data_IF_525924813437
#
_entry.id   IF_525924813437
#
_cell.length_a   1.000
_cell.length_b   1.000
_cell.length_c   1.000
_cell.angle_alpha   90.00
_cell.angle_beta   90.00
_cell.angle_gamma   90.00
#
_symmetry.space_group_name_H-M   'P 1'
#
loop_
_entity.id
_entity.type
_entity.pdbx_description
1 polymer ?
#
# COMPACT_ATOMS: atom_id res chain seq x y z
N UNK A 1 -23.45 -16.05 10.46
CA UNK A 1 -22.71 -16.20 9.59
C UNK A 1 -22.49 -15.35 9.58
N UNK A 2 -22.86 -15.17 9.19
CA UNK A 2 -22.58 -14.78 9.11
C UNK A 2 -22.35 -13.93 8.18
N UNK A 3 -22.32 -14.32 7.63
CA UNK A 3 -22.31 -13.42 6.80
C UNK A 3 -22.45 -13.43 5.87
N UNK A 4 -22.49 -12.73 5.06
CA UNK A 4 -23.04 -13.39 4.21
C UNK A 4 -22.73 -12.53 2.82
N UNK A 5 -23.01 -12.28 2.79
CA UNK A 5 -22.42 -11.60 1.67
C UNK A 5 -21.33 -12.12 1.17
N UNK A 6 -20.98 -12.39 0.37
CA UNK A 6 -20.32 -12.78 -0.07
C UNK A 6 -18.93 -12.60 0.32
N UNK A 7 -19.07 -11.39 0.21
CA UNK A 7 -17.57 -10.65 0.86
C UNK A 7 -18.22 -10.68 2.12
N UNK A 8 -18.82 -11.00 2.53
CA UNK A 8 -19.75 -10.86 4.07
C UNK A 8 -18.46 -12.04 4.79
N UNK A 9 -18.03 -11.88 5.76
CA UNK A 9 -17.16 -13.24 6.50
C UNK A 9 -15.72 -13.44 6.02
N UNK A 10 -15.70 -12.62 5.02
CA UNK A 10 -14.37 -12.31 4.24
C UNK A 10 -13.55 -11.09 4.59
N UNK A 11 -12.16 -11.89 5.22
CA UNK A 11 -11.50 -10.46 6.17
C UNK A 11 -10.95 -9.94 4.57
N UNK A 12 -10.35 -8.36 4.84
CA UNK A 12 -9.96 -8.06 4.08
C UNK A 12 -8.50 -8.64 3.23
N UNK A 13 -7.68 -9.40 4.59
CA UNK A 13 -6.28 -9.97 4.26
C UNK A 13 -6.98 -11.59 3.13
N UNK A 14 -7.74 -12.05 3.30
CA UNK A 14 -8.27 -13.54 2.44
C UNK A 14 -8.70 -12.38 1.24
N UNK A 15 -9.38 -10.90 1.03
CA UNK A 15 -9.69 -10.97 -0.35
C UNK A 15 -8.49 -10.60 -1.26
N UNK A 16 -7.27 -9.71 -0.23
CA UNK A 16 -6.19 -9.85 -0.65
C UNK A 16 -5.42 -11.11 -1.35
N UNK A 17 -5.74 -12.17 -0.59
CA UNK A 17 -4.70 -13.38 -1.05
C UNK A 17 -5.62 -13.92 -2.23
N UNK A 18 -6.73 -13.72 -1.96
CA UNK A 18 -7.98 -14.31 -3.87
C UNK A 18 -7.02 -13.40 -4.61
N UNK A 19 -7.02 -12.31 -4.53
CA UNK A 19 -6.42 -11.31 -5.70
C UNK A 19 -5.93 -11.87 -6.03
N UNK A 20 -4.47 -12.44 -4.99
CA UNK A 20 -2.99 -12.54 -5.33
C UNK A 20 -3.51 -13.86 -6.12
N UNK A 21 -3.79 -14.60 -6.02
CA UNK A 21 -4.46 -15.76 -6.40
C UNK A 21 -4.77 -16.02 -7.83
N UNK A 22 -6.01 -15.32 -8.08
CA UNK A 22 -6.81 -15.22 -9.23
C UNK A 22 -5.37 -14.41 -10.19
N UNK A 23 -5.08 -13.49 -9.85
CA UNK A 23 -3.91 -12.83 -10.97
C UNK A 23 -2.78 -14.01 -11.46
N UNK A 24 -2.87 -14.73 -11.35
CA UNK A 24 -2.28 -16.37 -11.81
C UNK A 24 -0.85 -16.12 -12.20
N UNK A 25 -0.07 -15.14 -12.60
CA UNK A 25 1.08 -14.49 -13.55
C UNK A 25 1.74 -13.70 -12.27
N UNK A 26 3.27 -12.80 -13.00
CA UNK A 26 3.68 -12.42 -12.65
C UNK A 26 3.20 -11.04 -11.56
N UNK A 27 2.37 -10.83 -12.05
CA UNK A 27 1.83 -9.37 -11.29
C UNK A 27 0.91 -10.13 -9.51
N UNK A 28 0.37 -11.56 -9.33
CA UNK A 28 0.47 -12.19 -8.49
C UNK A 28 1.60 -12.04 -7.99
N UNK A 29 2.48 -12.62 -8.12
CA UNK A 29 4.23 -12.83 -7.32
C UNK A 29 4.48 -11.36 -6.96
N UNK A 30 4.25 -10.19 -8.15
CA UNK A 30 5.38 -9.04 -7.50
C UNK A 30 4.50 -8.47 -6.38
N UNK A 31 2.78 -8.40 -6.27
CA UNK A 31 1.36 -7.84 -5.46
C UNK A 31 1.95 -8.99 -4.01
N UNK A 32 2.38 -10.16 -4.23
CA UNK A 32 2.45 -11.08 -2.62
C UNK A 32 4.28 -10.51 -2.54
N UNK A 33 5.09 -10.21 -3.71
CA UNK A 33 6.20 -9.38 -2.71
C UNK A 33 5.69 -8.14 -2.14
N UNK A 34 5.46 -7.92 -2.86
CA UNK A 34 5.02 -6.04 -2.34
C UNK A 34 4.68 -6.58 -0.42
N UNK A 35 3.35 -7.46 -0.98
CA UNK A 35 2.42 -7.21 0.87
C UNK A 35 3.61 -7.64 1.47
N UNK A 36 4.39 -8.70 1.29
CA UNK A 36 5.11 -8.93 2.42
C UNK A 36 6.38 -8.17 2.76
N UNK A 37 6.50 -7.49 2.06
CA UNK A 37 7.59 -5.93 2.62
C UNK A 37 6.75 -5.38 3.07
N UNK A 38 5.65 -4.72 2.79
CA UNK A 38 4.81 -3.85 3.47
C UNK A 38 4.71 -4.42 5.41
N UNK A 39 4.27 -5.81 5.35
CA UNK A 39 4.21 -6.55 6.32
C UNK A 39 5.51 -6.16 7.30
N UNK A 40 6.73 -6.60 6.68
CA UNK A 40 7.68 -6.49 7.34
C UNK A 40 8.47 -5.10 7.81
N UNK A 41 7.61 -4.29 6.90
CA UNK A 41 8.27 -2.73 7.25
C UNK A 41 7.68 -2.33 8.18
N UNK A 42 6.22 -2.58 8.51
CA UNK A 42 5.54 -2.48 9.38
C UNK A 42 4.66 -3.88 10.05
N UNK A 43 5.24 -4.34 11.17
CA UNK A 43 3.81 -5.65 11.58
C UNK A 43 2.63 -5.38 11.94
N UNK A 44 2.49 -3.74 12.41
CA UNK A 44 1.07 -3.41 12.94
C UNK A 44 0.23 -2.66 11.75
N UNK A 45 0.40 -2.99 10.74
CA UNK A 45 -0.12 -2.41 9.54
C UNK A 45 -0.83 -2.90 9.44
N UNK A 46 -2.57 -2.69 8.82
CA UNK A 46 -3.63 -2.98 8.49
C UNK A 46 -4.23 -2.96 7.53
N UNK A 47 -4.65 -4.58 7.26
CA UNK A 47 -4.91 -4.52 5.45
C UNK A 47 -6.23 -4.21 5.44
N UNK A 48 -6.73 -3.94 4.24
CA UNK A 48 -7.94 -3.33 4.18
C UNK A 48 -8.16 -3.29 2.77
N UNK A 49 -9.54 -3.59 2.29
CA UNK A 49 -10.26 -3.78 1.23
C UNK A 49 -10.77 -2.63 0.35
N UNK A 50 -10.70 -1.67 -0.29
CA UNK A 50 -11.48 -0.58 -0.74
C UNK A 50 -10.89 -0.38 -2.22
N UNK A 51 -11.83 -0.08 -2.99
CA UNK A 51 -12.15 0.13 -4.31
C UNK A 51 -11.66 -1.00 -5.12
N UNK A 52 -12.03 -1.92 -4.86
CA UNK A 52 -11.79 -3.46 -5.06
C UNK A 52 -10.17 -3.59 -5.20
N UNK A 53 -9.24 -3.02 -4.40
CA UNK A 53 -8.10 -3.44 -4.59
C UNK A 53 -7.70 -3.42 -2.84
N UNK A 54 -5.91 -4.27 -2.44
CA UNK A 54 -5.74 -4.41 -1.70
C UNK A 54 -5.16 -2.75 -0.97
N UNK A 55 -5.69 -2.27 0.33
CA UNK A 55 -5.05 -1.27 0.81
C UNK A 55 -4.60 -1.32 2.28
N UNK A 56 -3.14 -0.66 2.38
CA UNK A 56 -2.78 -0.85 4.16
C UNK A 56 -2.83 0.57 4.60
N UNK A 57 -3.24 0.38 5.79
CA UNK A 57 -3.11 1.32 6.58
C UNK A 57 -2.23 1.53 7.85
N UNK A 58 -2.27 2.71 8.79
CA UNK A 58 -1.49 2.84 9.85
C UNK A 58 -2.03 4.58 10.01
N UNK A 59 -2.89 4.42 10.70
CA UNK A 59 -3.39 6.15 11.09
C UNK A 59 -3.61 6.59 9.60
N UNK A 60 -4.41 6.08 8.95
CA UNK A 60 -4.16 6.49 7.72
C UNK A 60 -4.30 5.46 6.53
N UNK A 61 -4.25 6.09 5.51
CA UNK A 61 -3.86 5.25 4.08
C UNK A 61 -2.64 4.76 3.73
N UNK A 62 -1.55 4.42 3.80
CA UNK A 62 -0.23 4.58 3.40
C UNK A 62 -0.27 4.37 1.79
N UNK A 63 -0.94 3.11 1.72
CA UNK A 63 -0.96 2.72 -0.22
C UNK A 63 -1.80 1.95 -0.44
N UNK A 64 -1.45 1.82 -1.77
CA UNK A 64 -3.13 0.84 -2.12
C UNK A 64 -2.14 0.08 -3.02
N UNK A 65 -2.28 -1.02 -3.20
CA UNK A 65 -2.05 -2.46 -4.42
C UNK A 65 -3.03 -2.67 -5.85
N UNK A 66 -2.61 -1.59 -6.85
CA UNK A 66 -3.21 -2.20 -7.64
C UNK A 66 -2.63 -2.89 -8.82
N UNK A 67 -3.72 -3.79 -9.92
CA UNK A 67 -2.71 -4.75 -10.73
C UNK A 67 -3.31 -3.90 -11.69
N UNK A 68 -2.69 -4.27 -12.74
CA UNK A 68 -3.06 -3.77 -14.43
C UNK A 68 -2.72 -4.86 -15.06
N UNK A 69 -3.22 -4.52 -16.58
CA UNK A 69 -2.23 -5.24 -17.45
C UNK A 69 -1.13 -5.67 -17.57
N UNK A 70 -0.06 -4.66 -17.76
CA UNK A 70 1.22 -4.30 -17.90
C UNK A 70 1.70 -3.89 -16.75
N UNK A 71 1.31 -3.87 -15.41
CA UNK A 71 2.01 -2.93 -14.33
C UNK A 71 1.24 -3.44 -13.14
N UNK A 72 2.50 -3.61 -12.24
CA UNK A 72 1.59 -3.45 -11.21
C UNK A 72 2.31 -2.31 -10.22
N UNK A 73 1.14 -1.47 -9.59
CA UNK A 73 1.18 -0.16 -9.13
C UNK A 73 0.83 0.14 -7.48
N UNK A 74 1.91 0.64 -7.01
CA UNK A 74 1.66 0.98 -5.19
C UNK A 74 1.42 2.65 -5.43
N UNK A 75 0.77 2.70 -4.94
CA UNK A 75 0.61 4.01 -4.50
C UNK A 75 -0.05 4.81 -3.46
N UNK A 76 1.46 5.76 -3.32
CA UNK A 76 1.27 6.21 -2.22
C UNK A 76 0.60 7.62 -1.66
N UNK A 77 -0.44 7.22 -0.99
CA UNK A 77 -1.10 8.50 -0.42
C UNK A 77 -0.56 9.63 -0.29
N UNK A 78 -0.04 9.69 0.35
CA UNK A 78 1.11 11.18 0.95
C UNK A 78 2.63 10.99 0.36
N UNK A 79 2.77 10.28 -0.97
CA UNK A 79 4.11 10.60 -1.45
C UNK A 79 4.48 11.68 -1.94
N UNK A 80 3.97 12.25 -2.10
CA UNK A 80 4.47 13.75 -2.32
C UNK A 80 5.37 14.38 -0.80
N UNK A 81 5.14 14.21 0.40
CA UNK A 81 5.61 14.34 1.25
C UNK A 81 6.46 13.74 1.85
N UNK A 82 6.94 12.23 1.19
CA UNK A 82 8.11 11.47 1.83
C UNK A 82 8.71 11.53 0.72
N UNK A 83 10.01 11.13 1.83
CA UNK A 83 11.59 11.41 0.81
C UNK A 83 12.05 10.21 0.27
N UNK A 84 12.31 10.50 -0.75
CA UNK A 84 12.17 8.78 -1.91
C UNK A 84 14.02 9.44 -2.03
N UNK A 85 15.00 9.01 -1.13
CA UNK A 85 16.37 9.09 -1.67
C UNK A 85 16.82 7.71 -3.12
N UNK A 86 15.95 6.77 -2.73
CA UNK A 86 15.99 5.94 -4.10
C UNK A 86 15.34 5.87 -5.26
N UNK A 87 14.88 6.93 -5.37
CA UNK A 87 13.90 7.26 -6.35
C UNK A 87 13.25 5.68 -6.92
N UNK A 88 12.49 5.72 -5.97
CA UNK A 88 11.13 4.48 -6.09
C UNK A 88 10.10 5.18 -6.93
N UNK A 89 9.67 6.02 -6.70
CA UNK A 89 8.39 6.27 -6.78
C UNK A 89 9.32 7.06 -8.68
N UNK A 90 7.88 6.31 -9.57
CA UNK A 90 8.08 6.15 -11.11
C UNK A 90 6.95 6.98 -11.89
N UNK A 91 5.92 7.15 -10.99
CA UNK A 91 4.50 7.32 -11.46
C UNK A 91 3.89 8.44 -11.03
N UNK A 92 2.84 9.38 -11.26
CA UNK A 92 2.24 10.34 -10.44
C UNK A 92 3.11 11.06 -10.21
N UNK A 93 4.06 11.60 -10.38
CA UNK A 93 5.19 12.57 -10.30
C UNK A 93 4.72 13.99 -10.41
N UNK A 94 3.85 14.42 -11.22
CA UNK A 94 2.89 15.65 -10.46
C UNK A 94 2.04 15.53 -9.92
N UNK A 95 1.58 14.71 -8.94
CA UNK A 95 0.53 14.77 -8.39
C UNK A 95 1.00 15.76 -6.96
N UNK A 96 0.16 16.25 -6.68
CA UNK A 96 0.16 17.24 -5.37
C UNK A 96 0.86 16.44 -4.13
N UNK A 97 -0.38 15.27 -4.30
CA UNK A 97 -0.15 14.85 -2.46
C UNK A 97 0.06 12.91 -3.28
N UNK A 98 -0.04 12.84 -4.07
CA UNK A 98 -0.02 11.08 -4.59
C UNK A 98 1.42 11.05 -5.63
N UNK A 99 1.81 9.37 -4.91
CA UNK A 99 3.19 9.42 -5.62
C UNK A 99 3.25 7.88 -5.97
N UNK A 100 3.38 7.35 -7.26
CA UNK A 100 3.21 5.85 -7.17
C UNK A 100 4.61 4.87 -7.99
N UNK A 101 4.66 3.81 -7.83
CA UNK A 101 5.88 2.91 -7.88
C UNK A 101 5.09 2.28 -8.68
N UNK A 102 5.29 1.81 -10.14
CA UNK A 102 5.20 1.14 -11.51
C UNK A 102 6.14 -0.01 -11.28
N UNK A 103 5.50 -1.13 -11.58
CA UNK A 103 6.42 -2.36 -11.53
C UNK A 103 6.18 -3.33 -12.87
N UNK A 104 7.42 -3.19 -13.97
CA UNK A 104 6.84 -4.06 -14.73
C UNK A 104 7.27 -5.44 -14.67
N UNK A 105 6.74 -6.68 -15.62
CA UNK A 105 7.24 -7.66 -15.49
C UNK A 105 8.80 -7.45 -15.48
N UNK A 106 9.89 -8.41 -14.55
CA UNK A 106 11.03 -8.67 -14.56
C UNK A 106 11.53 -7.70 -13.35
N UNK A 107 11.19 -6.74 -13.07
CA UNK A 107 11.42 -5.36 -12.41
C UNK A 107 11.39 -5.82 -11.02
N UNK A 108 12.54 -5.48 -10.39
CA UNK A 108 12.39 -5.78 -8.53
C UNK A 108 12.99 -4.55 -7.83
N UNK A 109 11.94 -4.37 -6.99
CA UNK A 109 11.90 -3.16 -6.11
C UNK A 109 12.94 -3.35 -4.75
N UNK A 110 13.93 -2.72 -4.59
CA UNK A 110 15.01 -2.74 -3.96
C UNK A 110 13.92 -2.80 -2.58
N UNK A 111 14.16 -4.43 -1.73
CA UNK A 111 13.41 -4.39 -0.27
C UNK A 111 13.58 -3.29 0.23
N UNK A 112 14.99 -2.66 0.76
CA UNK A 112 15.61 -2.27 2.28
C UNK A 112 14.95 -0.56 1.82
N UNK A 113 15.19 0.12 0.35
CA UNK A 113 14.62 1.18 0.22
C UNK A 113 12.94 1.22 0.46
N UNK A 114 12.30 0.37 -0.13
CA UNK A 114 10.34 0.21 -0.05
C UNK A 114 10.87 0.35 1.48
N UNK A 115 10.61 -0.52 2.20
CA UNK A 115 11.08 -0.43 3.29
C UNK A 115 11.01 0.85 4.59
N UNK A 116 11.94 1.18 3.94
CA UNK A 116 11.95 2.36 4.70
C UNK A 116 11.52 3.83 4.07
N UNK A 117 10.54 3.23 2.77
CA UNK A 117 9.83 4.40 2.40
C UNK A 117 8.27 4.24 3.20
N UNK A 118 7.93 2.94 3.50
CA UNK A 118 6.30 2.38 4.01
C UNK A 118 7.13 3.01 5.44
N UNK A 119 8.13 3.14 5.82
CA UNK A 119 8.48 3.38 7.81
C UNK A 119 8.09 5.01 7.67
N UNK A 120 8.35 5.50 6.54
CA UNK A 120 8.17 7.04 6.47
C UNK A 120 7.06 7.58 6.23
N UNK A 121 6.03 6.52 5.42
CA UNK A 121 4.63 6.65 5.50
C UNK A 121 3.89 6.81 6.87
N UNK A 122 4.75 5.02 7.57
CA UNK A 122 3.52 5.60 8.71
C UNK A 122 4.02 6.77 9.73
N UNK A 123 5.43 7.06 10.20
CA UNK A 123 6.07 8.03 10.94
C UNK A 123 5.07 9.36 10.27
N UNK A 124 4.84 9.60 9.18
CA UNK A 124 3.61 10.70 8.44
C UNK A 124 2.49 10.78 9.05
N UNK A 125 2.14 9.73 9.19
CA UNK A 125 1.03 9.55 9.52
C UNK A 125 0.58 9.89 10.90
N UNK A 126 1.53 9.09 11.75
CA UNK A 126 1.27 9.09 12.86
C UNK A 126 1.61 10.89 13.50
N UNK A 127 2.67 11.27 12.85
CA UNK A 127 2.78 12.80 13.36
C UNK A 127 1.43 13.54 12.78
N UNK A 128 1.05 13.52 11.82
CA UNK A 128 0.12 14.06 11.05
C UNK A 128 -1.04 14.21 12.30
N UNK A 129 -1.70 12.51 12.98
CA UNK A 129 -2.63 12.41 13.68
C UNK A 129 -2.26 12.91 14.80
N UNK A 130 -1.16 12.92 15.42
CA UNK A 130 -0.87 13.67 17.01
C UNK A 130 -1.37 14.73 16.44
N UNK A 131 -0.74 15.81 15.52
CA UNK A 131 -1.26 17.22 15.54
C UNK A 131 -2.59 17.55 15.61
N UNK A 132 -3.34 16.65 15.18
CA UNK A 132 -4.55 16.83 15.02
C UNK A 132 -5.31 16.86 16.17
N UNK A 133 -5.02 15.70 17.00
CA UNK A 133 -5.82 15.70 18.24
C UNK A 133 -5.37 17.04 19.12
N UNK A 134 -4.32 17.46 18.92
CA UNK A 134 -4.26 18.87 19.41
C UNK A 134 -5.10 20.10 19.00
N UNK A 135 -5.34 19.78 17.61
CA UNK A 135 -6.41 21.21 17.36
C UNK A 135 -7.64 20.87 17.43
N UNK A 136 -7.61 19.71 17.67
CA UNK A 136 -9.15 18.99 17.82
C UNK A 136 -9.53 19.71 19.23
N UNK A 137 -8.86 18.97 19.75
CA UNK A 137 -9.01 19.59 20.48
C UNK A 137 -8.38 20.41 20.63
N UNK A 138 -7.99 20.42 20.17
CA UNK A 138 -7.08 21.41 20.48
C UNK A 138 -7.73 21.58 19.81
#
# INVERSE_FOLDING_TARGET
MKKSGASQGQSASELISKRIAELGDWRGETLSRMRKLIKAADPNVVEEWKWMNPVWSHDGIICTGESYKNIVKLTFFKGASLKDPARLFNSSLDGNVRRAIDIHEGEEVDASAFKALVRQAVAFNSSGKAKPSKKAKS
#
